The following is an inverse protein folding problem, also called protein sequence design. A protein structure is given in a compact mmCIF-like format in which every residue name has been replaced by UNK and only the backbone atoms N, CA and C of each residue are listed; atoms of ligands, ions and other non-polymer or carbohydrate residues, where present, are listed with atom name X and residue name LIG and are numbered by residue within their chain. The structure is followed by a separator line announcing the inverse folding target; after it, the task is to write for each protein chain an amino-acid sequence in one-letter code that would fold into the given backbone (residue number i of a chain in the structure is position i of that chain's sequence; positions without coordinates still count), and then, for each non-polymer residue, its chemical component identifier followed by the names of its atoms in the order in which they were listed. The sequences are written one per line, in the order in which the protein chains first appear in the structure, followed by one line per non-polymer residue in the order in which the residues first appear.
data_IF_915819886668
#
_entry.id   IF_915819886668
#
_cell.length_a   1.000
_cell.length_b   1.000
_cell.length_c   1.000
_cell.angle_alpha   90.00
_cell.angle_beta   90.00
_cell.angle_gamma   90.00
#
_symmetry.space_group_name_H-M   'P 1'
#
loop_
_entity.id
_entity.type
_entity.pdbx_description
1 polymer ?
#
# COMPACT_ATOMS: atom_id res chain seq x y z
N UNK A 1 41.18 -37.77 69.13
CA UNK A 1 39.97 -38.38 69.49
C UNK A 1 39.54 -37.99 68.23
N UNK A 2 38.29 -39.09 68.11
CA UNK A 2 38.05 -39.68 66.52
C UNK A 2 37.15 -39.29 65.90
N UNK A 3 36.85 -39.65 64.90
CA UNK A 3 36.20 -40.11 63.58
C UNK A 3 34.47 -40.76 64.10
N UNK A 4 33.97 -41.11 63.27
CA UNK A 4 33.08 -40.85 62.40
C UNK A 4 31.46 -40.95 62.48
N UNK A 5 30.06 -40.41 61.92
CA UNK A 5 29.22 -41.51 61.82
C UNK A 5 27.95 -40.63 60.27
N UNK A 6 27.80 -41.39 59.83
CA UNK A 6 26.82 -41.51 58.81
C UNK A 6 25.77 -42.36 59.22
N UNK A 7 24.82 -42.62 58.18
CA UNK A 7 23.99 -42.00 57.80
C UNK A 7 22.44 -42.50 57.78
N UNK A 8 21.12 -41.74 56.67
CA UNK A 8 19.76 -42.26 56.41
C UNK A 8 19.46 -41.00 55.80
N UNK A 9 19.37 -41.20 54.52
CA UNK A 9 18.57 -41.93 53.22
C UNK A 9 16.64 -41.18 53.19
N UNK A 10 16.53 -40.86 51.99
CA UNK A 10 15.42 -40.37 51.53
C UNK A 10 14.11 -40.70 51.37
N UNK A 11 13.60 -40.39 51.12
CA UNK A 11 12.58 -40.61 49.90
C UNK A 11 11.43 -39.75 49.01
N UNK A 12 12.27 -39.18 47.96
CA UNK A 12 11.81 -39.12 46.63
C UNK A 12 10.37 -38.12 46.50
N UNK A 13 9.86 -37.13 46.09
CA UNK A 13 8.60 -36.80 45.53
C UNK A 13 9.04 -35.54 44.62
N UNK A 14 8.85 -35.36 43.33
CA UNK A 14 8.41 -34.33 42.63
C UNK A 14 7.65 -34.12 42.26
N UNK A 15 6.58 -33.34 41.08
CA UNK A 15 7.38 -32.19 40.77
C UNK A 15 6.59 -30.87 41.03
N UNK A 16 6.54 -29.70 41.03
CA UNK A 16 6.62 -28.91 39.48
C UNK A 16 6.51 -27.51 39.28
N UNK A 17 7.37 -26.57 38.31
CA UNK A 17 7.41 -25.41 38.13
C UNK A 17 6.26 -24.86 37.93
N UNK A 18 6.26 -23.41 38.86
CA UNK A 18 5.22 -22.20 39.01
C UNK A 18 5.60 -21.26 38.11
N UNK A 19 5.25 -21.30 36.63
CA UNK A 19 6.08 -20.43 36.10
C UNK A 19 4.60 -19.71 35.02
N UNK A 20 4.46 -18.31 35.49
CA UNK A 20 3.86 -17.54 34.63
C UNK A 20 2.89 -17.59 33.89
N UNK A 21 1.95 -17.39 34.44
CA UNK A 21 0.25 -16.88 33.53
C UNK A 21 0.99 -15.84 33.63
N UNK A 22 1.23 -15.90 31.82
CA UNK A 22 1.04 -14.16 30.60
C UNK A 22 -0.62 -14.45 30.24
N UNK A 23 -0.93 -13.62 30.49
CA UNK A 23 -2.26 -13.63 29.87
C UNK A 23 -1.92 -13.67 28.25
N UNK A 24 -2.18 -14.24 27.82
CA UNK A 24 -2.27 -14.85 25.74
C UNK A 24 -3.47 -13.86 25.43
N UNK A 25 -3.57 -12.60 25.04
CA UNK A 25 -4.60 -12.50 24.06
C UNK A 25 -5.06 -12.83 22.96
N UNK A 26 -6.40 -13.43 22.88
CA UNK A 26 -6.54 -14.58 21.40
C UNK A 26 -6.10 -13.31 20.02
N UNK A 27 -5.37 -14.03 19.63
CA UNK A 27 -4.83 -13.80 18.08
C UNK A 27 -6.37 -13.76 17.20
N UNK A 28 -7.16 -12.52 17.53
CA UNK A 28 -8.00 -12.65 16.19
C UNK A 28 -7.98 -12.51 14.88
N UNK A 29 -8.35 -13.74 14.30
CA UNK A 29 -8.00 -14.12 13.06
C UNK A 29 -8.66 -13.03 12.28
N UNK A 30 -8.21 -11.97 11.20
CA UNK A 30 -8.88 -11.30 10.29
C UNK A 30 -10.19 -12.21 9.17
N UNK A 31 -11.07 -11.96 9.36
CA UNK A 31 -12.13 -12.56 8.65
C UNK A 31 -11.55 -12.62 7.12
N UNK A 32 -11.76 -13.57 6.67
CA UNK A 32 -11.71 -14.04 5.08
C UNK A 32 -12.55 -13.03 4.25
N UNK A 33 -12.01 -12.10 3.56
CA UNK A 33 -13.44 -11.49 3.31
C UNK A 33 -13.60 -12.04 2.00
N UNK A 34 -14.85 -12.52 1.90
CA UNK A 34 -15.66 -13.71 0.68
C UNK A 34 -16.69 -12.04 0.29
N UNK A 35 -16.49 -12.15 -0.87
CA UNK A 35 -17.26 -11.23 -1.38
C UNK A 35 -18.64 -11.70 -2.42
N UNK A 36 -19.23 -11.62 -1.29
CA UNK A 36 -20.92 -11.87 -2.54
C UNK A 36 -21.20 -10.66 -2.80
N UNK A 37 -21.75 -10.92 -4.26
CA UNK A 37 -22.48 -9.71 -4.82
C UNK A 37 -23.62 -9.18 -5.04
N UNK A 38 -24.95 -9.94 -4.24
CA UNK A 38 -26.18 -10.08 -4.40
C UNK A 38 -26.87 -9.08 -3.57
N UNK A 39 -26.31 -8.23 -2.76
CA UNK A 39 -27.31 -7.90 -1.29
C UNK A 39 -27.30 -6.26 -1.97
N UNK A 40 -26.19 -5.44 -2.47
CA UNK A 40 -25.82 -4.24 -1.94
C UNK A 40 -26.32 -3.16 -2.52
N UNK A 41 -27.46 -2.90 -3.09
CA UNK A 41 -27.69 -1.91 -3.83
C UNK A 41 -28.24 -0.56 -3.28
N UNK A 42 -28.89 -0.95 -2.38
CA UNK A 42 -29.15 0.27 -1.44
C UNK A 42 -28.36 0.99 -0.11
N UNK A 43 -27.09 0.18 0.27
CA UNK A 43 -25.94 0.68 0.83
C UNK A 43 -25.00 1.24 0.43
N UNK A 44 -25.06 2.00 -0.52
CA UNK A 44 -23.83 3.35 -0.96
C UNK A 44 -23.65 4.51 -0.76
N UNK A 45 -25.20 4.78 0.25
CA UNK A 45 -25.08 6.77 0.59
C UNK A 45 -24.69 6.89 1.87
N UNK A 46 -23.64 6.19 2.89
CA UNK A 46 -23.03 5.89 4.05
C UNK A 46 -21.76 7.20 3.36
N UNK A 47 -21.47 8.15 3.76
CA UNK A 47 -20.53 8.99 3.73
C UNK A 47 -19.53 8.74 4.25
N UNK A 48 -18.16 9.44 4.17
CA UNK A 48 -17.08 8.86 4.54
C UNK A 48 -16.79 8.59 6.07
N UNK A 49 -16.97 9.61 6.76
CA UNK A 49 -17.06 10.06 7.80
C UNK A 49 -18.18 9.22 8.65
N UNK A 50 -19.31 8.66 8.36
CA UNK A 50 -20.32 7.81 9.17
C UNK A 50 -19.57 6.70 9.04
N UNK A 51 -19.01 5.89 7.54
CA UNK A 51 -18.05 4.90 7.61
C UNK A 51 -17.34 4.41 8.57
N UNK A 52 -16.35 5.84 8.94
CA UNK A 52 -15.26 5.79 9.81
C UNK A 52 -15.77 5.80 11.29
N UNK A 53 -17.34 6.48 11.76
CA UNK A 53 -17.37 6.15 13.25
C UNK A 53 -18.01 4.98 13.02
N UNK A 54 -18.22 4.28 12.12
CA UNK A 54 -19.23 2.98 12.37
C UNK A 54 -17.94 1.77 13.01
N UNK A 55 -17.12 2.25 11.82
CA UNK A 55 -15.83 1.11 12.56
C UNK A 55 -15.14 1.69 13.37
N UNK A 56 -15.21 2.48 13.92
CA UNK A 56 -14.54 3.12 15.16
C UNK A 56 -15.28 1.97 16.48
N UNK A 57 -16.71 2.11 16.02
CA UNK A 57 -17.76 1.33 17.18
C UNK A 57 -17.77 0.40 17.23
N UNK A 58 -16.61 -0.61 16.53
CA UNK A 58 -16.65 -1.90 16.29
C UNK A 58 -17.33 -2.24 15.54
N UNK A 59 -17.85 -2.18 14.56
CA UNK A 59 -18.76 -2.73 13.53
C UNK A 59 -17.81 -2.38 12.25
N UNK A 60 -16.44 -3.73 12.14
CA UNK A 60 -15.74 -4.09 11.39
C UNK A 60 -15.95 -4.41 10.00
N UNK A 61 -17.35 -4.95 9.78
CA UNK A 61 -18.32 -5.03 8.29
C UNK A 61 -18.19 -3.39 7.72
N UNK A 62 -18.38 -2.37 8.56
CA UNK A 62 -18.69 -1.32 7.84
C UNK A 62 -17.17 -0.84 6.98
N UNK A 63 -16.11 -0.94 7.40
CA UNK A 63 -14.84 -1.04 6.74
C UNK A 63 -14.89 -1.36 5.27
N UNK A 64 -15.44 -2.60 5.20
CA UNK A 64 -16.04 -3.55 3.80
C UNK A 64 -16.47 -2.04 2.32
N UNK A 65 -17.13 -1.53 3.23
CA UNK A 65 -17.72 -0.30 2.28
C UNK A 65 -16.22 0.78 1.95
N UNK A 66 -15.65 1.03 2.89
CA UNK A 66 -14.61 1.25 2.24
C UNK A 66 -13.05 0.70 0.97
N UNK A 67 -13.40 -0.53 1.60
CA UNK A 67 -12.51 -1.65 0.53
C UNK A 67 -13.09 -1.28 -0.79
N UNK A 68 -14.44 -1.52 -0.73
CA UNK A 68 -15.03 -1.73 -2.41
C UNK A 68 -15.37 -0.37 -3.06
N UNK A 69 -15.76 1.02 -2.41
CA UNK A 69 -15.64 2.09 -2.55
C UNK A 69 -13.68 2.57 -3.18
N UNK A 70 -13.01 1.85 -2.43
CA UNK A 70 -11.51 2.28 -3.19
C UNK A 70 -10.45 1.59 -3.60
N UNK A 71 -10.54 -0.27 -3.20
CA UNK A 71 -10.04 -0.53 -4.18
C UNK A 71 -9.37 -0.44 -5.60
N UNK A 72 -10.63 -0.40 -6.01
CA UNK A 72 -10.15 -0.34 -7.79
C UNK A 72 -9.43 0.65 -7.57
N UNK A 73 -9.87 2.46 -7.36
CA UNK A 73 -8.87 3.58 -7.42
C UNK A 73 -7.21 3.41 -6.84
N UNK A 74 -7.27 2.66 -5.89
CA UNK A 74 -6.09 2.83 -5.28
C UNK A 74 -5.52 1.33 -5.87
N UNK A 75 -5.82 0.72 -6.74
CA UNK A 75 -4.89 -0.48 -7.25
C UNK A 75 -4.44 0.32 -8.60
N UNK A 76 -5.28 0.74 -9.18
CA UNK A 76 -5.08 1.58 -10.46
C UNK A 76 -4.08 3.02 -10.25
N UNK A 77 -4.24 3.62 -8.99
CA UNK A 77 -2.79 4.54 -8.73
C UNK A 77 -1.98 3.64 -8.40
N UNK A 78 -1.77 2.45 -7.57
CA UNK A 78 -0.41 1.96 -7.27
C UNK A 78 -0.02 0.95 -8.54
N UNK A 79 -0.61 0.82 -9.73
CA UNK A 79 0.05 0.30 -10.64
C UNK A 79 0.43 1.37 -12.12
N UNK A 80 -0.09 2.52 -11.86
CA UNK A 80 1.15 2.93 -12.30
C UNK A 80 2.05 3.32 -11.58
N UNK A 81 2.53 3.53 -10.49
CA UNK A 81 3.49 3.84 -9.63
C UNK A 81 4.44 2.61 -9.60
N UNK A 82 4.06 1.10 -9.94
CA UNK A 82 5.07 0.53 -9.88
C UNK A 82 4.86 -0.20 -11.15
N UNK A 83 4.11 -0.29 -12.23
CA UNK A 83 4.08 -0.84 -13.71
C UNK A 83 4.00 -2.19 -13.28
N UNK A 84 3.44 -2.96 -12.31
CA UNK A 84 2.95 -3.99 -12.29
C UNK A 84 1.61 -4.26 -11.59
N UNK A 85 0.57 -4.85 -11.64
CA UNK A 85 -0.76 -4.96 -11.17
C UNK A 85 -0.41 -6.06 -10.21
N UNK A 86 -0.17 -7.28 -10.13
CA UNK A 86 0.20 -8.06 -9.02
C UNK A 86 0.44 -7.34 -7.54
N UNK A 87 1.89 -6.58 -7.78
CA UNK A 87 2.89 -6.01 -7.31
C UNK A 87 1.26 -4.61 -6.69
N UNK A 88 0.64 -4.53 -7.30
CA UNK A 88 -0.05 -3.41 -7.42
C UNK A 88 -1.46 -3.83 -5.98
N UNK A 89 -1.83 -4.61 -6.41
CA UNK A 89 -3.13 -5.48 -5.71
C UNK A 89 -2.17 -5.98 -4.14
N UNK A 90 -1.05 -6.47 -4.25
CA UNK A 90 -0.59 -6.83 -2.69
C UNK A 90 -0.08 -5.58 -2.06
N UNK A 91 0.55 -4.25 -2.49
CA UNK A 91 0.43 -2.98 -1.79
C UNK A 91 -0.74 -2.30 -1.15
N UNK A 92 -1.82 -3.19 -2.49
CA UNK A 92 -3.85 -2.10 -1.51
C UNK A 92 -3.85 -3.03 -0.64
N UNK A 93 -3.53 -4.41 -0.65
CA UNK A 93 -3.60 -5.33 0.40
C UNK A 93 -3.16 -4.69 1.75
N UNK A 94 -1.62 -4.28 1.73
CA UNK A 94 -1.34 -3.42 2.65
C UNK A 94 -1.99 -2.13 3.15
N UNK A 95 -2.30 -1.48 2.05
CA UNK A 95 -2.57 -0.66 2.41
C UNK A 95 -4.18 -0.10 3.02
N UNK A 96 -4.84 -1.02 2.52
CA UNK A 96 -6.08 -1.21 3.38
C UNK A 96 -5.98 -1.93 4.83
N UNK A 97 -5.24 -3.28 4.92
CA UNK A 97 -5.18 -3.84 6.51
C UNK A 97 -4.41 -2.42 7.12
N UNK A 98 -3.55 -1.56 6.44
CA UNK A 98 -2.68 -0.85 7.87
C UNK A 98 -3.82 0.42 7.80
N UNK A 99 -4.34 0.63 7.05
CA UNK A 99 -5.26 1.72 6.83
C UNK A 99 -6.69 1.76 8.33
N UNK A 100 -7.00 0.07 8.12
CA UNK A 100 -7.77 -0.89 9.13
C UNK A 100 -7.41 -0.43 10.43
N UNK A 101 -5.83 -0.91 10.55
CA UNK A 101 -5.36 -0.70 11.86
C UNK A 101 -5.02 0.52 12.28
N UNK A 102 -4.88 1.65 11.77
CA UNK A 102 -4.86 3.02 12.08
C UNK A 102 -5.84 3.79 12.34
N UNK A 103 -7.16 3.48 11.25
CA UNK A 103 -8.39 4.06 11.23
C UNK A 103 -9.09 3.94 12.99
N UNK A 104 -8.43 3.04 13.90
CA UNK A 104 -8.81 2.75 14.76
C UNK A 104 -8.21 3.68 16.38
N UNK A 105 -7.04 3.67 15.87
CA UNK A 105 -5.90 5.04 16.94
C UNK A 105 -6.63 6.23 16.28
N UNK A 106 -6.40 6.89 15.41
CA UNK A 106 -6.43 7.96 15.04
C UNK A 106 -8.10 8.72 15.46
N UNK A 107 -7.45 9.95 16.31
CA UNK A 107 -8.83 10.72 16.79
C UNK A 107 -9.60 11.82 15.71
N UNK A 108 -8.51 12.45 15.14
CA UNK A 108 -9.23 13.52 13.98
C UNK A 108 -10.30 12.83 12.97
N UNK A 109 -10.80 13.89 12.57
CA UNK A 109 -11.34 14.25 10.96
C UNK A 109 -10.10 13.66 10.36
N UNK A 110 -10.41 13.09 9.20
CA UNK A 110 -9.71 12.45 8.18
C UNK A 110 -10.10 12.87 6.78
N UNK A 111 -9.85 13.47 6.16
CA UNK A 111 -10.34 12.89 4.30
C UNK A 111 -10.11 11.99 3.98
N UNK A 112 -10.58 10.86 4.36
CA UNK A 112 -10.92 9.12 3.85
C UNK A 112 -10.09 8.80 2.50
N UNK A 113 -10.69 9.94 1.51
CA UNK A 113 -9.34 9.43 0.59
C UNK A 113 -7.58 10.40 0.79
N UNK A 114 -7.88 11.39 0.79
CA UNK A 114 -6.02 11.52 1.30
C UNK A 114 -5.29 10.79 1.98
N UNK A 115 -6.09 10.45 2.87
CA UNK A 115 -5.29 9.60 4.06
C UNK A 115 -5.20 7.96 3.66
N UNK A 116 -6.50 7.47 2.63
CA UNK A 116 -5.98 6.39 1.96
C UNK A 116 -4.99 6.21 0.75
N UNK A 117 -4.48 7.93 0.02
CA UNK A 117 -3.66 7.65 -0.57
C UNK A 117 -2.02 8.21 -0.02
N UNK A 118 -2.34 8.89 1.18
CA UNK A 118 -1.19 8.73 1.92
C UNK A 118 -0.14 7.59 2.66
N UNK A 119 -1.29 6.28 2.66
CA UNK A 119 -1.17 5.57 3.29
C UNK A 119 0.10 4.87 2.26
N UNK A 120 -1.01 4.56 0.89
CA UNK A 120 -0.15 3.95 -0.52
C UNK A 120 0.97 4.45 -0.85
N UNK A 121 1.19 5.80 -0.99
CA UNK A 121 1.96 6.03 -1.35
C UNK A 121 3.24 5.96 -0.68
N UNK A 122 2.59 5.53 0.53
CA UNK A 122 4.25 5.39 1.31
C UNK A 122 4.72 3.80 1.29
N UNK A 123 3.39 3.06 1.11
CA UNK A 123 4.06 1.68 0.79
C UNK A 123 4.24 1.49 -0.37
N UNK A 124 4.32 2.12 -1.52
CA UNK A 124 4.70 2.58 -3.20
C UNK A 124 6.38 2.98 -2.74
N UNK A 125 6.43 3.87 -1.92
CA UNK A 125 7.73 4.06 -2.04
C UNK A 125 8.75 3.18 -1.19
N UNK A 126 8.37 2.58 -0.15
CA UNK A 126 8.90 1.86 0.92
C UNK A 126 9.60 0.41 0.09
N UNK A 127 8.35 0.36 -1.08
CA UNK A 127 8.37 -0.96 -2.04
C UNK A 127 9.38 -0.31 -3.19
N UNK A 128 9.88 0.51 -3.58
CA UNK A 128 10.91 0.73 -4.52
C UNK A 128 12.53 1.99 -3.89
N UNK A 129 11.77 1.77 -2.71
CA UNK A 129 13.26 2.23 -1.80
C UNK A 129 13.88 0.48 -1.24
N UNK A 130 13.26 -0.22 -1.43
CA UNK A 130 14.14 -1.67 -1.58
C UNK A 130 14.37 -2.38 -2.74
N UNK A 131 13.73 -2.52 -3.62
CA UNK A 131 14.06 -2.59 -5.27
C UNK A 131 15.11 -2.01 -5.14
N UNK A 132 15.49 -0.65 -5.29
CA UNK A 132 16.81 -0.14 -5.17
C UNK A 132 17.80 -0.35 -4.41
N UNK A 133 17.79 -1.20 -3.54
CA UNK A 133 18.65 -1.58 -2.68
C UNK A 133 19.00 -2.74 -3.23
N UNK A 134 18.30 -3.87 -3.80
CA UNK A 134 18.26 -4.91 -3.86
C UNK A 134 19.23 -5.35 -5.72
N UNK A 135 18.76 -4.01 -6.21
CA UNK A 135 19.61 -3.62 -7.64
C UNK A 135 20.91 -3.13 -7.11
N UNK A 136 21.48 -2.72 -6.23
CA UNK A 136 22.76 -2.69 -5.71
C UNK A 136 23.49 -3.56 -4.97
N UNK A 137 22.48 -4.49 -4.61
CA UNK A 137 23.41 -5.79 -4.66
C UNK A 137 23.88 -6.52 -5.84
N UNK A 138 25.05 -7.09 -5.98
CA UNK A 138 25.23 -7.13 -7.41
C UNK A 138 24.86 -8.92 -7.40
N UNK A 139 23.28 -9.14 -7.21
CA UNK A 139 22.93 -10.05 -7.96
C UNK A 139 21.93 -9.87 -9.46
N UNK A 140 22.77 -10.23 -10.66
CA UNK A 140 22.56 -10.00 -12.02
C UNK A 140 21.00 -10.87 -12.20
N UNK A 141 20.12 -9.54 -12.28
CA UNK A 141 18.94 -10.02 -13.22
C UNK A 141 18.27 -8.49 -13.45
N UNK A 142 18.58 -7.75 -14.39
CA UNK A 142 17.53 -6.41 -14.56
C UNK A 142 16.75 -7.13 -15.11
N UNK A 143 15.41 -7.17 -14.46
CA UNK A 143 13.83 -7.53 -14.55
C UNK A 143 13.22 -5.86 -14.82
N UNK A 144 13.35 -6.44 -16.61
CA UNK A 144 12.15 -5.01 -16.89
C UNK A 144 10.94 -5.23 -16.65
N UNK A 145 10.21 -4.00 -16.47
CA UNK A 145 8.98 -4.76 -16.08
C UNK A 145 8.39 -4.88 -16.88
N UNK A 146 7.77 -6.39 -17.08
CA UNK A 146 6.85 -7.06 -17.99
C UNK A 146 5.52 -6.51 -17.77
N UNK A 147 5.39 -5.69 -18.58
CA UNK A 147 3.73 -5.12 -18.89
C UNK A 147 3.18 -6.65 -19.70
N UNK A 148 1.83 -6.99 -18.97
CA UNK A 148 1.62 -8.53 -19.76
C UNK A 148 0.60 -7.72 -20.86
N UNK A 149 1.18 -8.05 -22.08
CA UNK A 149 0.72 -7.46 -23.47
C UNK A 149 -0.09 -8.56 -23.35
N UNK A 150 -1.76 -7.89 -23.50
CA UNK A 150 -2.93 -8.50 -23.75
C UNK A 150 -2.78 -7.94 -25.53
N UNK A 151 -3.03 -8.95 -26.27
CA UNK A 151 -3.34 -8.80 -28.07
C UNK A 151 -4.12 -8.44 -28.43
N UNK A 152 -4.63 -7.21 -28.25
CA UNK A 152 -5.75 -6.33 -29.10
C UNK A 152 -5.02 -5.90 -29.81
N UNK A 153 -5.18 -4.86 -31.30
CA UNK A 153 -4.93 -4.13 -32.31
C UNK A 153 -5.90 -3.30 -31.68
N UNK A 154 -5.53 -1.83 -31.18
CA UNK A 154 -5.86 -0.57 -31.72
C UNK A 154 -4.63 0.62 -31.18
N UNK A 155 -4.06 1.58 -31.77
CA UNK A 155 -3.55 2.44 -32.11
C UNK A 155 -3.59 3.19 -30.45
N UNK A 156 -4.84 3.14 -30.07
CA UNK A 156 -4.83 3.37 -28.39
C UNK A 156 -4.66 2.49 -27.64
N UNK A 157 -4.35 1.54 -27.67
CA UNK A 157 -3.69 0.37 -26.87
C UNK A 157 -2.31 0.49 -26.60
N UNK A 158 -1.83 1.00 -28.17
CA UNK A 158 -0.63 1.28 -28.32
C UNK A 158 0.13 2.67 -27.72
N UNK A 159 -1.00 3.94 -27.54
CA UNK A 159 -0.51 4.80 -27.54
C UNK A 159 -0.36 5.09 -25.65
N UNK A 160 -1.74 3.85 -25.07
CA UNK A 160 -1.89 3.76 -23.50
C UNK A 160 0.02 3.14 -23.53
N UNK A 161 -0.09 2.15 -23.93
CA UNK A 161 1.42 1.78 -23.74
C UNK A 161 2.82 2.77 -23.37
N UNK A 162 2.59 3.37 -24.52
CA UNK A 162 3.86 4.72 -24.71
C UNK A 162 3.61 5.18 -23.53
N UNK A 163 2.47 5.26 -22.65
CA UNK A 163 1.78 6.43 -22.12
C UNK A 163 2.68 5.34 -20.56
N UNK A 164 2.05 4.49 -20.44
CA UNK A 164 2.38 3.70 -19.40
C UNK A 164 3.90 4.09 -19.50
N UNK A 165 4.68 3.35 -20.21
CA UNK A 165 5.88 3.52 -20.17
C UNK A 165 6.78 4.52 -20.22
N UNK A 166 5.93 5.59 -20.37
CA UNK A 166 6.97 7.12 -20.33
C UNK A 166 6.55 7.80 -18.91
N UNK A 167 5.71 7.20 -18.31
CA UNK A 167 5.67 7.33 -16.87
C UNK A 167 6.00 6.66 -15.82
N UNK A 168 6.58 5.30 -16.30
CA UNK A 168 7.63 4.63 -15.93
C UNK A 168 9.15 4.85 -15.88
N UNK A 169 9.18 5.93 -16.78
CA UNK A 169 10.54 6.72 -17.02
C UNK A 169 11.18 7.92 -16.10
N UNK A 170 9.92 8.34 -15.46
CA UNK A 170 9.90 9.72 -14.67
C UNK A 170 10.32 9.03 -13.30
N UNK A 171 10.56 10.12 -12.44
CA UNK A 171 11.27 9.75 -11.13
C UNK A 171 10.19 9.50 -10.36
N UNK A 172 10.32 8.63 -9.32
CA UNK A 172 9.04 8.05 -8.78
C UNK A 172 8.36 9.28 -7.86
N UNK A 173 9.63 10.19 -7.51
CA UNK A 173 8.66 10.85 -6.63
C UNK A 173 7.86 11.99 -6.68
N UNK A 174 8.22 11.99 -8.37
CA UNK A 174 7.79 13.55 -9.12
C UNK A 174 6.28 12.83 -9.92
N UNK A 175 6.48 11.42 -10.41
CA UNK A 175 5.34 11.03 -10.78
C UNK A 175 4.00 10.53 -10.05
N UNK A 176 4.43 10.36 -8.47
CA UNK A 176 3.81 10.38 -7.16
C UNK A 176 2.67 11.65 -7.57
N UNK A 177 3.42 12.84 -7.31
CA UNK A 177 2.78 13.99 -7.69
C UNK A 177 1.93 14.33 -8.77
N UNK A 178 2.23 14.12 -9.62
CA UNK A 178 1.23 13.77 -11.25
C UNK A 178 0.28 12.89 -11.39
N UNK A 179 0.52 11.51 -10.81
CA UNK A 179 -0.74 10.80 -10.41
C UNK A 179 -1.56 11.25 -10.17
N UNK A 180 -1.45 11.79 -8.50
CA UNK A 180 -2.53 12.32 -7.20
C UNK A 180 -3.26 13.53 -8.60
N UNK A 181 -2.22 14.76 -8.94
CA UNK A 181 -3.31 15.63 -8.93
C UNK A 181 -3.72 15.20 -10.53
N UNK A 182 -3.11 14.90 -11.68
CA UNK A 182 -3.50 15.04 -13.13
C UNK A 182 -4.92 13.28 -13.05
N UNK A 183 -4.86 12.75 -12.55
CA UNK A 183 -5.45 11.40 -12.03
C UNK A 183 -6.51 11.31 -11.25
N UNK A 184 -5.77 11.59 -9.85
CA UNK A 184 -6.78 11.76 -8.78
C UNK A 184 -8.01 12.95 -8.29
N UNK A 185 -7.27 14.19 -9.01
CA UNK A 185 -7.77 15.25 -8.70
C UNK A 185 -7.36 16.09 -8.25
N UNK A 186 -6.65 15.78 -7.34
CA UNK A 186 -6.36 15.79 -6.01
C UNK A 186 -5.60 17.81 -6.21
N UNK A 187 -5.73 18.78 -5.09
CA UNK A 187 -4.60 20.12 -5.37
C UNK A 187 -3.45 20.13 -4.80
N UNK A 188 -2.55 20.70 -5.13
CA UNK A 188 -0.96 20.84 -4.74
C UNK A 188 -1.26 20.48 -3.64
N UNK A 189 -2.34 21.42 -2.29
CA UNK A 189 -2.23 21.52 -0.75
C UNK A 189 -2.16 20.12 -0.59
N UNK A 190 -3.16 19.44 -1.10
CA UNK A 190 -3.71 17.76 -0.16
C UNK A 190 -2.28 16.93 -0.63
N UNK A 191 -1.69 17.27 -1.89
CA UNK A 191 -0.29 16.56 -2.54
C UNK A 191 0.07 16.56 -1.37
N UNK A 192 0.24 17.57 -0.92
CA UNK A 192 1.66 18.28 -0.43
C UNK A 192 1.51 17.43 0.96
N UNK A 193 0.31 17.37 1.86
CA UNK A 193 -0.09 16.61 3.10
C UNK A 193 0.00 14.97 2.73
N UNK A 194 -0.26 14.64 1.93
CA UNK A 194 -0.19 13.20 1.36
C UNK A 194 1.49 12.99 1.33
N UNK A 195 2.21 13.52 0.55
CA UNK A 195 3.58 13.03 0.04
C UNK A 195 4.69 13.87 1.32
N UNK A 196 4.46 14.83 1.89
CA UNK A 196 5.25 15.38 3.42
C UNK A 196 5.85 16.69 2.58
N UNK A 197 5.55 17.14 1.83
CA UNK A 197 6.03 18.58 1.80
C UNK A 197 5.53 19.84 1.30
N UNK A 198 6.08 21.54 1.08
CA UNK A 198 5.56 21.66 0.79
C UNK A 198 4.47 22.12 -0.68
N UNK A 199 3.55 22.71 -0.39
CA UNK A 199 2.55 22.78 -1.98
C UNK A 199 3.78 23.42 -3.18
N UNK A 200 4.25 24.17 -2.59
CA UNK A 200 5.47 25.04 -4.12
C UNK A 200 6.39 23.81 -3.98
N UNK A 201 6.41 23.07 -2.91
CA UNK A 201 7.40 21.39 -3.98
C UNK A 201 6.57 21.13 -4.92
N UNK A 202 5.60 20.44 -4.50
CA UNK A 202 4.55 19.74 -5.32
C UNK A 202 4.46 20.00 -6.87
N UNK A 203 4.33 21.43 -7.04
CA UNK A 203 4.20 22.51 -7.62
C UNK A 203 5.69 22.14 -9.04
N UNK A 204 6.73 22.37 -7.98
CA UNK A 204 7.69 21.91 -9.12
C UNK A 204 7.97 20.86 -9.14
N UNK A 205 7.67 19.98 -8.52
CA UNK A 205 7.18 18.10 -8.88
C UNK A 205 7.09 17.99 -10.09
N UNK A 206 5.41 18.27 -10.02
CA UNK A 206 4.28 18.18 -11.22
C UNK A 206 5.40 18.64 -12.45
N UNK A 207 6.01 19.96 -12.02
CA UNK A 207 6.62 20.73 -13.68
C UNK A 207 7.36 20.22 -14.09
N UNK A 208 8.53 19.60 -12.95
CA UNK A 208 9.75 18.77 -13.54
C UNK A 208 9.26 17.49 -14.28
N UNK A 209 8.02 17.32 -13.46
CA UNK A 209 7.90 15.37 -13.80
C UNK A 209 7.12 15.53 -15.24
N UNK A 210 6.12 16.80 -15.84
CA UNK A 210 5.63 16.94 -17.14
C UNK A 210 7.27 17.13 -17.95
N UNK A 211 8.30 17.37 -17.69
CA UNK A 211 9.67 17.73 -18.45
C UNK A 211 9.62 16.43 -18.48
N UNK A 212 10.33 15.67 -17.77
CA UNK A 212 11.16 14.11 -17.64
C UNK A 212 9.78 13.36 -18.22
N UNK A 213 8.65 13.34 -18.16
CA UNK A 213 7.19 12.51 -19.21
C UNK A 213 7.54 13.55 -20.46
N UNK A 214 7.54 14.23 -20.72
CA UNK A 214 7.86 14.62 -22.26
C UNK A 214 8.83 13.93 -23.33
N UNK A 215 10.38 14.33 -22.44
CA UNK A 215 11.10 13.38 -22.72
C UNK A 215 11.28 12.14 -22.87
N UNK A 216 10.43 11.43 -21.71
CA UNK A 216 10.43 10.05 -21.99
C UNK A 216 9.24 9.64 -23.39
N UNK A 217 8.23 10.45 -23.48
CA UNK A 217 6.97 10.40 -24.16
C UNK A 217 8.04 10.12 -25.81
N UNK A 218 8.79 11.21 -26.12
CA UNK A 218 9.08 11.89 -27.20
C UNK A 218 10.61 10.85 -27.96
N UNK A 219 11.41 10.42 -26.80
CA UNK A 219 12.21 9.15 -27.19
C UNK A 219 10.97 8.08 -27.80
N UNK A 220 10.39 7.42 -26.83
CA UNK A 220 9.28 5.97 -26.56
C UNK A 220 8.46 6.11 -28.36
N UNK A 221 8.23 7.59 -28.56
CA UNK A 221 7.69 8.17 -30.03
C UNK A 221 8.47 7.64 -31.56
N UNK A 222 9.31 8.56 -31.11
CA UNK A 222 10.23 8.71 -32.10
C UNK A 222 11.28 7.38 -32.62
N UNK A 223 11.42 6.73 -31.49
CA UNK A 223 11.58 5.04 -32.27
C UNK A 223 11.29 4.34 -32.68
N UNK A 224 9.37 4.48 -33.67
CA UNK A 224 9.02 4.20 -34.21
C UNK A 224 8.36 4.63 -35.41
N UNK A 225 8.73 5.72 -36.10
CA UNK A 225 9.28 6.57 -37.15
C UNK A 225 10.63 5.61 -38.22
N UNK A 226 11.40 5.42 -37.31
CA UNK A 226 12.78 4.79 -38.10
C UNK A 226 12.37 3.05 -38.53
#
# INVERSE_FOLDING_TARGET
MPSPDRPRAAPRGGPTTSSSNHDVCPVSTPPRIIVDRGIWRDRLLLDDTQVIAQVRTGQTDAFGHIVERYQLPIVRYLTRLTGNIETARDLAQDTFLQAYKSILKTKSELSLKAWLYRIATNNARQFHRRRRLLTFVPFGERGTPVIAADQASSEQTVERMTIEQAMLRVNHERRVCMVLHYVEGLKYKEIGEIVGVSEEAVRKRVARGNNDFRKAYQSLSGDREE
#
